data_IF_225272410383
#
_entry.id   IF_225272410383
#
_cell.length_a   1.000
_cell.length_b   1.000
_cell.length_c   1.000
_cell.angle_alpha   90.00
_cell.angle_beta   90.00
_cell.angle_gamma   90.00
#
_symmetry.space_group_name_H-M   'P 1'
#
loop_
_entity.id
_entity.type
_entity.pdbx_description
1 polymer ?
#
# COMPACT_ATOMS: atom_id res chain seq x y z
N UNK A 1 22.32 2.63 0.45
CA UNK A 1 21.17 2.37 0.30
C UNK A 1 20.51 3.44 -0.36
N UNK A 2 20.22 4.32 -1.60
CA UNK A 2 20.00 5.71 -1.35
C UNK A 2 18.73 6.33 -1.18
N UNK A 3 18.60 7.11 -0.77
CA UNK A 3 17.27 7.78 -0.31
C UNK A 3 16.22 8.29 -1.14
N UNK A 4 16.90 8.09 -2.73
CA UNK A 4 15.90 8.61 -3.87
C UNK A 4 15.04 6.85 -4.15
N UNK A 5 15.64 5.82 -3.50
CA UNK A 5 15.07 4.97 -4.01
C UNK A 5 13.97 4.10 -2.96
N UNK A 6 14.21 4.86 -1.61
CA UNK A 6 12.79 4.55 -1.16
C UNK A 6 11.77 5.84 -1.15
N UNK A 7 11.90 7.05 -1.65
CA UNK A 7 10.24 7.90 -2.39
C UNK A 7 10.14 7.08 -3.55
N UNK A 8 11.18 6.23 -4.46
CA UNK A 8 10.30 5.65 -4.89
C UNK A 8 9.49 4.29 -5.03
N UNK A 9 9.70 3.52 -3.91
CA UNK A 9 9.00 2.71 -3.45
C UNK A 9 7.75 3.20 -2.79
N UNK A 10 7.50 4.10 -2.22
CA UNK A 10 6.30 5.21 -1.34
C UNK A 10 5.66 5.56 -2.82
N UNK A 11 6.17 6.06 -3.13
CA UNK A 11 5.22 6.98 -4.53
C UNK A 11 4.90 5.44 -5.50
N UNK A 12 6.06 4.14 -5.77
CA UNK A 12 4.80 3.34 -6.46
C UNK A 12 3.73 2.63 -5.71
N UNK A 13 4.13 2.29 -4.03
CA UNK A 13 2.75 1.72 -3.27
C UNK A 13 1.61 2.64 -3.47
N UNK A 14 1.56 3.59 -3.76
CA UNK A 14 0.41 4.95 -3.78
C UNK A 14 -0.18 4.98 -5.71
N UNK A 15 0.73 4.25 -6.64
CA UNK A 15 0.49 3.86 -8.03
C UNK A 15 -0.25 3.11 -8.27
N UNK A 16 0.10 1.87 -7.21
CA UNK A 16 -0.26 0.61 -7.28
C UNK A 16 -1.75 0.35 -7.10
N UNK A 17 -2.03 0.95 -5.54
CA UNK A 17 -3.70 1.27 -5.35
C UNK A 17 -4.13 2.20 -6.35
N UNK A 18 -3.54 2.86 -6.77
CA UNK A 18 -4.71 3.67 -8.13
C UNK A 18 -4.72 2.88 -9.49
N UNK A 19 -3.52 2.03 -9.51
CA UNK A 19 -3.88 1.19 -10.94
C UNK A 19 -5.16 0.03 -10.76
N UNK A 20 -5.01 -0.18 -9.52
CA UNK A 20 -5.71 -1.40 -9.13
C UNK A 20 -7.03 -1.03 -8.74
N UNK A 21 -7.64 0.31 -8.52
CA UNK A 21 -8.63 1.01 -8.35
C UNK A 21 -9.06 0.69 -10.10
N UNK A 22 -8.11 1.61 -10.57
CA UNK A 22 -8.47 1.55 -12.39
C UNK A 22 -8.68 0.33 -12.78
N UNK A 23 -8.13 -1.06 -12.67
CA UNK A 23 -8.09 -1.86 -13.30
C UNK A 23 -9.64 -2.64 -13.10
N UNK A 24 -9.94 -2.37 -11.52
CA UNK A 24 -11.24 -2.65 -10.75
C UNK A 24 -12.44 -2.17 -12.01
N UNK A 25 -12.05 -0.71 -11.95
CA UNK A 25 -13.35 0.40 -12.64
C UNK A 25 -13.13 0.03 -13.57
N UNK A 26 -12.24 -0.95 -14.60
CA UNK A 26 -12.49 -0.81 -16.09
C UNK A 26 -13.28 -2.39 -16.37
N UNK A 27 -13.11 -3.29 -15.05
CA UNK A 27 -13.89 -4.69 -15.19
C UNK A 27 -14.95 -4.51 -15.11
N UNK A 28 -15.61 -3.47 -14.13
CA UNK A 28 -17.05 -3.61 -13.97
C UNK A 28 -17.97 -2.53 -15.24
N UNK A 29 -16.79 -1.35 -15.71
CA UNK A 29 -17.56 -0.98 -16.92
C UNK A 29 -17.62 -1.69 -18.16
N UNK A 30 -16.54 -2.89 -18.21
CA UNK A 30 -16.95 -3.99 -19.10
C UNK A 30 -18.34 -4.83 -18.82
N UNK A 31 -18.39 -5.23 -17.76
CA UNK A 31 -19.85 -5.64 -17.09
C UNK A 31 -21.47 -4.65 -17.31
N UNK A 32 -20.55 -3.53 -17.07
CA UNK A 32 -22.27 -2.83 -17.62
C UNK A 32 -22.41 -2.55 -18.99
N UNK A 33 -21.57 -2.73 -20.01
CA UNK A 33 -21.92 -2.70 -21.16
C UNK A 33 -22.41 -4.28 -21.74
N UNK A 34 -21.91 -5.36 -21.31
CA UNK A 34 -22.59 -6.50 -21.51
C UNK A 34 -24.14 -6.95 -21.20
N UNK A 35 -24.30 -6.13 -20.22
CA UNK A 35 -25.75 -5.62 -19.99
C UNK A 35 -26.44 -4.95 -20.53
N UNK A 36 -25.71 -4.02 -21.15
CA UNK A 36 -26.99 -3.37 -21.94
C UNK A 36 -27.08 -3.34 -23.54
N UNK A 37 -25.94 -4.49 -23.58
CA UNK A 37 -26.16 -5.38 -25.33
C UNK A 37 -27.31 -6.39 -24.73
N UNK A 38 -27.38 -7.01 -23.85
CA UNK A 38 -28.51 -8.37 -23.54
C UNK A 38 -29.82 -7.65 -23.72
N UNK A 39 -30.71 -6.45 -23.21
CA UNK A 39 -31.50 -5.68 -23.30
C UNK A 39 -31.92 -5.54 -24.71
N UNK A 40 -31.04 -5.19 -25.57
CA UNK A 40 -30.95 -4.82 -27.42
C UNK A 40 -32.15 -5.94 -27.83
N UNK A 41 -31.83 -7.18 -27.95
CA UNK A 41 -32.27 -8.43 -28.61
C UNK A 41 -33.81 -8.82 -28.39
N UNK A 42 -34.28 -8.43 -27.15
CA UNK A 42 -35.43 -8.75 -26.60
C UNK A 42 -36.74 -8.58 -27.17
N UNK A 43 -36.64 -7.15 -27.80
CA UNK A 43 -37.57 -6.29 -28.61
C UNK A 43 -38.58 -6.65 -29.75
N UNK A 44 -37.56 -7.86 -30.58
CA UNK A 44 -38.17 -8.59 -31.59
C UNK A 44 -38.63 -9.70 -31.43
N UNK A 45 -38.98 -10.28 -30.22
CA UNK A 45 -40.01 -11.36 -29.91
C UNK A 45 -41.41 -11.38 -29.59
N UNK A 46 -42.10 -10.19 -29.37
CA UNK A 46 -43.48 -10.17 -29.19
C UNK A 46 -44.53 -9.99 -30.35
N UNK A 47 -44.37 -11.09 -31.03
CA UNK A 47 -45.92 -11.25 -32.22
C UNK A 47 -46.74 -12.24 -31.60
N UNK A 48 -47.87 -12.09 -30.46
CA UNK A 48 -48.47 -13.36 -30.17
C UNK A 48 -49.19 -14.05 -31.34
N UNK A 49 -49.29 -15.29 -30.88
CA UNK A 49 -50.65 -16.03 -30.95
C UNK A 49 -51.83 -15.86 -30.21
N UNK A 50 -52.96 -15.68 -30.40
CA UNK A 50 -54.00 -15.98 -29.04
C UNK A 50 -54.66 -17.11 -29.09
N UNK A 51 -54.20 -17.62 -27.62
CA UNK A 51 -54.98 -19.07 -27.87
C UNK A 51 -55.14 -19.75 -26.49
N UNK A 52 -56.24 -19.53 -25.89
CA UNK A 52 -56.80 -19.65 -24.85
C UNK A 52 -56.83 -21.77 -24.26
N UNK A 53 -56.55 -21.66 -22.97
CA UNK A 53 -56.33 -22.68 -22.28
C UNK A 53 -56.28 -22.77 -20.96
N UNK A 54 -57.63 -22.48 -20.20
CA UNK A 54 -57.76 -22.70 -18.54
C UNK A 54 -57.58 -24.46 -18.54
N UNK A 55 -56.79 -24.81 -17.19
CA UNK A 55 -57.43 -26.06 -16.63
C UNK A 55 -56.43 -25.68 -15.47
N UNK A 56 -57.63 -25.23 -14.25
CA UNK A 56 -57.49 -26.37 -12.95
C UNK A 56 -56.22 -26.99 -12.56
N UNK A 57 -55.62 -26.64 -11.48
CA UNK A 57 -54.60 -27.80 -10.41
C UNK A 57 -55.16 -27.47 -9.17
N UNK A 58 -55.16 -27.94 -8.33
CA UNK A 58 -55.76 -27.66 -6.69
C UNK A 58 -54.16 -27.54 -5.89
N UNK A 59 -54.60 -26.57 -4.51
CA UNK A 59 -53.53 -26.64 -3.79
C UNK A 59 -52.93 -27.71 -3.07
N UNK A 60 -51.96 -28.08 -2.48
CA UNK A 60 -51.82 -29.48 -1.59
C UNK A 60 -51.70 -28.49 -0.19
N UNK A 61 -52.38 -28.98 0.53
CA UNK A 61 -52.34 -29.26 1.95
C UNK A 61 -51.51 -28.63 2.98
N UNK A 62 -51.62 -28.54 3.78
CA UNK A 62 -50.29 -28.15 4.91
C UNK A 62 -50.87 -28.68 6.11
N UNK A 63 -50.16 -29.41 6.40
CA UNK A 63 -49.78 -29.89 7.75
C UNK A 63 -48.86 -29.02 8.98
N UNK A 64 -49.86 -29.11 10.11
CA UNK A 64 -49.16 -27.76 11.04
C UNK A 64 -48.41 -29.05 12.10
N UNK A 65 -47.30 -29.04 12.01
CA UNK A 65 -46.42 -29.21 13.27
C UNK A 65 -46.44 -28.05 14.49
N UNK A 66 -46.69 -28.48 15.33
CA UNK A 66 -47.07 -27.87 16.61
C UNK A 66 -45.80 -28.42 17.96
N UNK A 67 -44.25 -27.41 17.75
CA UNK A 67 -44.13 -27.51 18.36
C UNK A 67 -43.23 -26.51 19.56
N UNK A 68 -43.78 -26.95 20.82
CA UNK A 68 -43.66 -26.07 21.88
C UNK A 68 -42.19 -26.15 22.07
N UNK A 69 -41.40 -25.15 22.24
CA UNK A 69 -40.02 -25.66 23.19
C UNK A 69 -39.28 -23.86 23.48
N UNK A 70 -39.45 -23.70 24.55
CA UNK A 70 -38.93 -22.47 24.84
C UNK A 70 -37.13 -21.77 24.82
N UNK A 71 -37.16 -20.92 24.96
CA UNK A 71 -35.73 -20.42 24.62
C UNK A 71 -35.90 -18.19 25.06
N UNK A 72 -36.47 -18.08 25.70
CA UNK A 72 -35.34 -16.72 25.77
C UNK A 72 -34.19 -16.11 25.73
N UNK A 73 -34.31 -15.11 24.48
CA UNK A 73 -32.90 -13.93 25.50
C UNK A 73 -33.44 -13.07 24.39
N UNK A 74 -33.30 -11.63 24.87
CA UNK A 74 -33.61 -10.22 24.04
C UNK A 74 -32.35 -9.39 24.81
N UNK A 75 -31.90 -8.20 24.19
CA UNK A 75 -31.75 -7.89 22.74
C UNK A 75 -30.50 -7.45 22.24
N UNK A 76 -30.56 -6.71 21.36
CA UNK A 76 -30.21 -5.53 21.16
C UNK A 76 -30.02 -5.00 20.05
N UNK A 77 -30.56 -3.89 19.27
CA UNK A 77 -30.37 -3.20 18.37
C UNK A 77 -29.70 -2.12 18.45
N UNK A 78 -28.62 -2.17 17.25
CA UNK A 78 -27.55 -1.24 17.01
C UNK A 78 -27.91 -0.55 15.44
N UNK A 79 -28.78 0.51 15.86
CA UNK A 79 -29.30 1.86 15.15
C UNK A 79 -27.44 2.20 14.61
N UNK A 80 -27.00 1.66 13.08
CA UNK A 80 -26.39 2.84 12.37
C UNK A 80 -26.77 3.61 11.61
N UNK A 81 -26.50 4.63 12.39
CA UNK A 81 -27.07 6.06 10.97
C UNK A 81 -26.09 6.07 9.93
N UNK A 82 -26.46 6.35 8.69
CA UNK A 82 -25.83 6.90 7.54
C UNK A 82 -25.29 8.35 7.48
N UNK A 83 -24.68 8.73 7.81
CA UNK A 83 -24.14 9.57 6.99
C UNK A 83 -22.63 9.96 5.99
N UNK A 84 -23.66 10.39 4.79
CA UNK A 84 -22.74 10.27 3.57
C UNK A 84 -22.02 11.85 3.42
N UNK A 85 -20.85 12.07 3.32
CA UNK A 85 -20.51 13.51 3.36
C UNK A 85 -19.26 13.18 1.60
N UNK A 86 -20.11 13.58 0.92
CA UNK A 86 -19.27 13.40 -0.67
C UNK A 86 -18.69 14.66 -0.71
N UNK A 87 -17.51 14.75 -1.09
CA UNK A 87 -16.64 15.52 -1.00
C UNK A 87 -15.41 15.53 -2.45
N UNK A 88 -16.64 15.88 -3.39
CA UNK A 88 -15.27 16.65 -4.78
C UNK A 88 -13.90 17.30 -4.59
N UNK A 89 -12.63 16.32 -4.30
CA UNK A 89 -11.58 17.07 -4.99
C UNK A 89 -11.30 17.12 -6.44
N UNK A 90 -11.28 18.27 -7.34
CA UNK A 90 -10.65 18.23 -8.32
C UNK A 90 -9.50 18.80 -8.35
N UNK A 91 -8.28 18.61 -8.85
CA UNK A 91 -7.44 19.69 -9.48
C UNK A 91 -7.24 19.52 -10.80
N UNK A 92 -7.02 20.73 -11.38
CA UNK A 92 -7.16 21.29 -12.76
C UNK A 92 -5.49 21.87 -12.60
N UNK A 93 -5.01 21.48 -13.14
CA UNK A 93 -3.37 21.19 -13.21
C UNK A 93 -2.80 21.04 -14.55
N UNK A 94 -3.08 21.54 -15.92
CA UNK A 94 -2.37 21.66 -16.82
C UNK A 94 -2.45 23.13 -17.91
N UNK A 95 -1.32 23.81 -17.81
CA UNK A 95 -1.19 25.00 -18.75
C UNK A 95 -0.29 25.20 -18.42
N UNK A 96 1.10 25.08 -19.37
CA UNK A 96 2.17 26.29 -20.03
C UNK A 96 2.14 26.24 -21.09
N UNK A 97 2.22 27.21 -21.49
CA UNK A 97 1.85 27.60 -22.92
C UNK A 97 3.38 28.19 -23.64
N UNK A 98 4.12 27.83 -24.61
CA UNK A 98 4.59 28.39 -25.43
C UNK A 98 5.80 29.79 -25.47
N UNK A 99 6.79 29.70 -25.68
CA UNK A 99 8.08 30.31 -26.70
C UNK A 99 8.72 31.73 -26.28
N UNK A 100 9.34 32.23 -27.23
CA UNK A 100 10.16 31.46 -28.37
C UNK A 100 11.69 31.56 -28.75
N UNK A 101 11.76 30.59 -29.53
CA UNK A 101 13.21 30.95 -29.89
C UNK A 101 13.73 32.11 -31.05
N UNK A 102 15.05 32.57 -31.25
CA UNK A 102 15.36 33.51 -32.08
C UNK A 102 16.71 33.38 -31.83
N UNK A 103 16.84 33.21 -33.16
CA UNK A 103 18.05 33.32 -33.91
C UNK A 103 18.93 34.51 -34.66
N UNK A 104 20.00 34.51 -35.00
CA UNK A 104 20.87 35.81 -36.45
C UNK A 104 21.96 36.75 -35.24
N UNK A 105 23.03 37.19 -36.08
CA UNK A 105 23.50 36.37 -37.20
C UNK A 105 25.10 37.18 -36.94
N UNK A 106 25.83 36.49 -37.63
CA UNK A 106 27.35 36.71 -37.70
C UNK A 106 28.59 38.46 -37.18
N UNK A 107 29.65 37.99 -36.99
CA UNK A 107 31.04 38.87 -36.87
C UNK A 107 32.04 37.88 -36.74
N UNK A 108 33.00 37.91 -37.33
CA UNK A 108 34.07 37.32 -37.16
C UNK A 108 35.33 38.14 -36.80
N UNK A 109 36.10 38.61 -35.62
CA UNK A 109 37.40 38.72 -35.13
C UNK A 109 37.99 37.78 -35.09
N UNK A 110 39.10 37.36 -35.17
CA UNK A 110 40.60 36.65 -35.33
C UNK A 110 41.10 36.80 -33.46
N UNK A 111 40.94 36.71 -32.82
CA UNK A 111 42.34 36.66 -31.74
C UNK A 111 42.67 35.36 -30.80
N UNK A 112 43.82 34.91 -31.44
CA UNK A 112 44.69 34.09 -30.86
C UNK A 112 44.33 33.78 -29.41
N UNK A 113 44.33 32.84 -29.02
CA UNK A 113 44.50 32.17 -27.47
C UNK A 113 44.40 30.99 -27.24
N UNK A 114 45.33 30.72 -26.41
CA UNK A 114 45.77 29.27 -26.51
C UNK A 114 44.65 28.19 -25.36
N UNK A 115 44.72 27.26 -25.83
CA UNK A 115 43.51 26.47 -25.46
C UNK A 115 44.19 26.30 -24.04
N UNK A 116 43.46 26.64 -23.59
CA UNK A 116 43.32 26.51 -21.53
C UNK A 116 43.14 25.10 -21.57
N UNK A 117 44.44 24.45 -21.61
CA UNK A 117 44.35 23.11 -20.73
C UNK A 117 43.82 23.09 -19.63
N UNK A 118 42.10 22.39 -19.68
CA UNK A 118 41.70 21.81 -18.48
C UNK A 118 41.52 21.09 -17.58
N UNK A 119 43.00 20.50 -17.99
CA UNK A 119 43.92 19.26 -16.72
C UNK A 119 44.87 20.24 -15.59
N UNK A 120 44.92 21.56 -15.67
CA UNK A 120 45.58 22.16 -15.05
C UNK A 120 44.71 23.47 -14.28
N UNK A 121 43.31 23.11 -14.25
CA UNK A 121 42.21 23.52 -13.78
C UNK A 121 42.06 22.75 -12.42
N UNK A 122 42.16 21.61 -12.60
CA UNK A 122 42.05 20.64 -11.48
C UNK A 122 42.58 20.79 -10.43
N UNK A 123 44.17 21.18 -10.48
CA UNK A 123 45.86 21.25 -9.56
C UNK A 123 45.14 22.32 -9.10
N UNK A 124 44.47 23.45 -9.25
CA UNK A 124 44.30 24.68 -8.53
C UNK A 124 43.40 24.82 -7.71
N UNK A 125 42.08 23.89 -7.46
CA UNK A 125 41.41 23.79 -6.40
C UNK A 125 41.67 22.94 -5.03
N UNK A 126 43.05 22.28 -5.41
CA UNK A 126 43.48 21.24 -4.58
C UNK A 126 44.15 21.90 -3.11
N UNK A 127 43.87 23.24 -2.96
CA UNK A 127 44.83 23.41 -1.76
C UNK A 127 44.05 24.91 -1.16
N UNK A 128 42.99 24.06 -0.29
CA UNK A 128 42.09 24.99 0.72
C UNK A 128 42.29 23.75 1.55
N UNK A 129 43.31 24.20 2.68
CA UNK A 129 43.55 24.15 4.50
C UNK A 129 42.89 22.60 4.51
N UNK A 130 43.91 21.58 4.72
CA UNK A 130 43.77 20.09 5.67
C UNK A 130 43.92 21.43 7.05
N UNK A 131 42.93 22.01 7.50
CA UNK A 131 42.60 22.12 8.91
C UNK A 131 41.46 21.23 9.62
N UNK A 132 42.21 20.63 10.76
CA UNK A 132 41.40 19.26 11.19
C UNK A 132 39.99 19.81 11.69
N UNK A 133 39.10 20.21 10.85
CA UNK A 133 37.79 20.25 11.42
C UNK A 133 37.36 18.54 11.91
N UNK A 134 38.15 18.25 12.60
CA UNK A 134 37.50 16.63 13.12
C UNK A 134 36.12 17.34 13.46
N UNK A 135 34.60 17.21 12.34
CA UNK A 135 33.57 17.47 12.62
C UNK A 135 33.15 16.33 13.35
N UNK A 136 33.74 16.41 14.63
CA UNK A 136 32.77 14.76 15.69
C UNK A 136 31.82 15.76 16.20
N UNK A 137 30.72 15.14 14.79
CA UNK A 137 29.31 15.61 15.71
C UNK A 137 29.61 15.15 16.36
N UNK A 138 28.93 16.00 17.64
CA UNK A 138 28.98 15.18 19.51
C UNK A 138 27.86 14.47 18.85
N UNK A 139 28.24 12.65 19.17
CA UNK A 139 27.02 12.25 19.54
C UNK A 139 25.91 12.96 20.22
N UNK A 140 24.66 13.57 20.11
CA UNK A 140 23.87 13.71 21.09
C UNK A 140 23.98 12.87 22.02
N UNK A 141 24.00 13.37 23.45
CA UNK A 141 24.03 12.30 24.28
C UNK A 141 22.69 12.22 24.50
N UNK A 142 22.27 10.74 24.62
CA UNK A 142 20.84 10.25 24.45
C UNK A 142 20.80 10.11 26.31
N UNK A 143 19.24 10.20 26.51
CA UNK A 143 19.28 9.90 28.02
C UNK A 143 19.05 8.47 27.80
N UNK A 144 18.92 7.66 29.40
CA UNK A 144 18.72 6.57 29.29
C UNK A 144 17.41 5.92 28.72
N UNK A 145 16.25 6.69 28.72
CA UNK A 145 14.88 6.28 28.21
C UNK A 145 15.55 6.71 26.13
N UNK A 146 15.70 7.58 26.00
CA UNK A 146 15.91 7.98 24.35
C UNK A 146 16.97 6.43 23.64
N UNK A 147 18.30 6.12 24.48
CA UNK A 147 18.85 4.92 24.13
C UNK A 147 17.86 3.77 24.19
N UNK A 148 17.17 3.50 25.48
CA UNK A 148 16.52 2.01 24.98
C UNK A 148 15.48 2.65 24.19
N UNK A 149 14.56 3.57 23.84
CA UNK A 149 13.79 3.67 22.41
C UNK A 149 14.81 3.74 21.59
N UNK A 150 15.97 4.03 21.21
CA UNK A 150 16.95 4.28 19.97
C UNK A 150 17.59 2.82 19.67
N UNK A 151 17.46 1.75 20.95
CA UNK A 151 17.76 0.27 20.56
C UNK A 151 17.00 -0.31 20.32
N UNK A 152 16.02 -0.56 20.62
CA UNK A 152 14.80 -0.85 20.42
C UNK A 152 14.43 -0.49 19.09
N UNK A 153 13.96 0.78 18.56
CA UNK A 153 13.82 1.10 17.19
C UNK A 153 14.87 0.27 16.52
N UNK A 154 16.14 0.63 16.59
CA UNK A 154 17.28 -0.34 15.38
C UNK A 154 16.95 -1.97 15.56
N UNK A 155 16.35 -2.45 16.32
CA UNK A 155 16.00 -4.35 16.52
C UNK A 155 15.29 -4.15 15.73
N UNK A 156 13.48 -3.43 16.07
CA UNK A 156 12.89 -3.66 15.57
C UNK A 156 13.17 -3.32 13.68
N UNK A 157 13.54 -2.30 13.68
CA UNK A 157 14.05 -1.95 12.30
C UNK A 157 14.45 -3.05 11.39
N UNK A 158 15.95 -3.91 12.00
CA UNK A 158 16.50 -5.06 11.25
C UNK A 158 15.67 -6.14 11.05
N UNK A 159 14.79 -6.28 12.15
CA UNK A 159 13.60 -7.45 11.61
C UNK A 159 12.95 -6.97 10.85
N UNK A 160 12.53 -5.68 10.44
CA UNK A 160 11.64 -5.19 8.89
C UNK A 160 12.51 -5.38 8.47
N UNK A 161 13.46 -4.86 7.92
CA UNK A 161 14.19 -4.73 7.20
C UNK A 161 14.78 -5.76 6.06
N UNK A 162 14.77 -7.30 6.94
CA UNK A 162 15.12 -8.20 6.35
C UNK A 162 13.99 -8.88 5.42
N UNK A 163 12.98 -8.56 5.13
CA UNK A 163 11.85 -9.00 4.46
C UNK A 163 12.41 -8.33 2.84
N UNK A 164 12.36 -6.96 2.68
CA UNK A 164 13.31 -6.18 1.71
C UNK A 164 14.45 -6.40 1.04
N UNK A 165 14.94 -7.20 1.50
CA UNK A 165 15.83 -7.77 1.38
C UNK A 165 16.11 -8.96 0.56
N UNK A 166 15.37 -10.02 0.61
CA UNK A 166 15.16 -11.25 0.23
C UNK A 166 14.14 -11.23 -0.90
N UNK A 167 13.29 -10.36 -1.76
CA UNK A 167 12.28 -10.80 -2.58
C UNK A 167 12.24 -9.50 -3.73
N UNK A 168 11.34 -9.92 -4.62
CA UNK A 168 11.00 -9.06 -6.13
C UNK A 168 10.07 -8.68 -4.77
N UNK A 169 9.43 -7.28 -5.26
CA UNK A 169 8.74 -5.95 -5.07
C UNK A 169 7.52 -6.92 -4.49
N UNK A 170 6.63 -6.47 -3.54
CA UNK A 170 5.79 -6.93 -3.32
C UNK A 170 4.69 -6.62 -3.87
N UNK A 171 4.46 -5.42 -4.90
CA UNK A 171 4.06 -4.87 -5.62
C UNK A 171 3.95 -6.04 -7.14
N UNK A 172 5.09 -6.32 -7.44
CA UNK A 172 5.59 -7.08 -8.67
C UNK A 172 4.92 -8.18 -8.35
N UNK A 173 5.07 -9.03 -7.37
CA UNK A 173 4.13 -9.86 -6.78
C UNK A 173 2.90 -10.44 -7.24
N UNK A 174 2.74 -9.39 -6.65
CA UNK A 174 0.87 -9.16 -6.40
C UNK A 174 0.22 -8.88 -8.56
N UNK A 175 0.42 -7.54 -8.76
CA UNK A 175 0.47 -7.37 -10.06
C UNK A 175 0.77 -9.04 -10.94
N UNK A 176 1.77 -9.15 -10.94
CA UNK A 176 1.85 -10.65 -12.00
C UNK A 176 0.53 -11.50 -11.31
N UNK A 177 0.19 -11.94 -10.23
CA UNK A 177 -0.80 -12.75 -9.60
C UNK A 177 -2.30 -12.07 -10.16
N UNK A 178 -2.35 -10.58 -10.20
CA UNK A 178 -3.81 -10.18 -10.57
C UNK A 178 -3.67 -10.30 -12.48
N UNK A 179 -2.49 -10.49 -12.80
CA UNK A 179 -2.56 -10.70 -14.48
C UNK A 179 -2.60 -11.53 -15.14
N UNK A 180 -2.76 -12.31 -14.26
CA UNK A 180 -3.34 -14.31 -14.65
C UNK A 180 -3.25 -15.27 -12.85
N UNK A 181 -4.77 -15.03 -12.39
CA UNK A 181 -4.99 -15.67 -11.53
C UNK A 181 -4.67 -17.30 -11.46
N UNK A 182 -5.31 -17.58 -12.81
CA UNK A 182 -5.30 -19.17 -12.92
C UNK A 182 -3.74 -19.84 -12.35
N UNK A 183 -3.05 -18.99 -12.59
CA UNK A 183 -1.34 -19.29 -12.56
C UNK A 183 -1.27 -19.86 -10.98
N UNK A 184 -0.87 -21.23 -10.62
CA UNK A 184 -0.74 -21.41 -10.01
C UNK A 184 0.49 -21.51 -9.45
N UNK A 185 1.41 -21.09 -9.97
CA UNK A 185 2.80 -20.73 -9.60
C UNK A 185 2.71 -19.38 -9.21
N UNK A 186 2.12 -18.22 -9.65
CA UNK A 186 1.73 -16.66 -9.04
C UNK A 186 0.85 -16.50 -7.50
N UNK A 187 -0.25 -17.84 -7.91
CA UNK A 187 -0.93 -18.12 -6.37
C UNK A 187 -0.03 -18.46 -5.41
N UNK A 188 1.37 -19.37 -5.87
CA UNK A 188 2.29 -19.42 -4.71
C UNK A 188 3.07 -18.76 -4.76
N UNK A 189 3.71 -17.67 -5.26
CA UNK A 189 4.18 -16.38 -4.76
C UNK A 189 3.45 -15.88 -3.86
N UNK A 190 2.55 -15.40 -3.99
CA UNK A 190 1.50 -15.01 -3.02
C UNK A 190 1.67 -15.26 -1.84
N UNK A 191 1.20 -16.95 -2.04
CA UNK A 191 1.53 -17.21 -0.24
C UNK A 191 2.72 -17.61 0.08
N UNK A 192 3.65 -17.45 -0.86
CA UNK A 192 5.33 -17.27 0.21
C UNK A 192 5.53 -15.81 0.75
N UNK A 193 5.01 -14.92 0.05
CA UNK A 193 5.05 -13.63 0.21
C UNK A 193 4.05 -13.72 1.67
N UNK A 194 3.08 -14.16 1.44
CA UNK A 194 1.90 -14.26 3.02
C UNK A 194 2.86 -14.72 4.28
N UNK A 195 3.12 -15.99 3.75
CA UNK A 195 3.91 -16.80 5.03
C UNK A 195 5.40 -15.57 5.58
N UNK A 196 5.86 -14.61 4.96
CA UNK A 196 7.27 -13.97 5.25
C UNK A 196 6.62 -13.03 6.04
N UNK A 197 5.59 -12.41 5.70
CA UNK A 197 4.74 -11.40 6.67
C UNK A 197 4.22 -11.54 8.01
N UNK A 198 3.65 -13.26 7.83
CA UNK A 198 3.21 -14.19 9.40
C UNK A 198 4.98 -14.47 10.00
N UNK A 199 5.70 -14.97 9.69
CA UNK A 199 6.86 -14.86 10.25
C UNK A 199 7.69 -13.48 11.00
N UNK A 200 7.13 -12.39 10.10
CA UNK A 200 7.86 -11.23 10.34
C UNK A 200 6.73 -10.87 11.43
N UNK A 201 5.89 -10.78 11.35
CA UNK A 201 5.22 -10.79 13.02
C UNK A 201 4.68 -11.43 14.10
N UNK A 202 5.32 -13.00 13.95
CA UNK A 202 5.92 -13.61 15.02
C UNK A 202 6.93 -13.67 15.44
N UNK A 203 7.97 -12.70 14.65
CA UNK A 203 9.67 -12.19 15.30
C UNK A 203 9.35 -11.19 15.80
N UNK A 204 8.65 -10.48 15.22
CA UNK A 204 8.17 -9.11 16.44
C UNK A 204 7.51 -9.75 17.50
N UNK A 205 6.38 -10.09 17.53
CA UNK A 205 5.92 -11.01 19.18
C UNK A 205 7.30 -11.31 19.81
N UNK A 206 7.85 -12.20 19.34
CA UNK A 206 9.26 -12.68 20.27
C UNK A 206 10.48 -11.53 20.77
N UNK A 207 10.25 -10.25 20.34
CA UNK A 207 11.17 -9.23 20.63
C UNK A 207 11.30 -9.23 22.18
N UNK A 208 12.33 -9.48 22.50
CA UNK A 208 13.08 -9.10 24.01
C UNK A 208 13.49 -7.78 24.29
N UNK A 209 12.90 -6.91 25.32
CA UNK A 209 13.39 -6.17 26.18
C UNK A 209 12.96 -4.88 25.19
N UNK A 210 11.11 -4.93 24.76
CA UNK A 210 10.24 -3.68 24.42
C UNK A 210 10.24 -2.43 25.57
N UNK A 211 10.72 -1.85 25.29
CA UNK A 211 10.16 -0.53 26.11
C UNK A 211 8.41 -0.45 26.77
N UNK A 212 8.24 0.04 27.74
CA UNK A 212 6.95 0.41 28.21
C UNK A 212 6.18 1.15 27.29
N UNK A 213 7.14 2.72 26.80
CA UNK A 213 6.57 3.61 26.22
C UNK A 213 5.94 2.91 24.60
N UNK A 214 6.56 1.71 24.82
CA UNK A 214 6.01 1.24 22.94
C UNK A 214 5.29 0.35 22.97
N UNK A 215 4.80 -0.21 24.10
CA UNK A 215 4.51 -2.13 24.31
C UNK A 215 3.62 -2.12 23.58
N UNK A 216 2.09 -1.39 23.27
CA UNK A 216 0.99 -1.44 22.66
C UNK A 216 1.09 -1.36 21.43
N UNK A 217 1.95 0.25 21.20
CA UNK A 217 2.16 -0.26 19.62
C UNK A 217 3.08 -0.97 18.56
N UNK A 218 4.06 -1.43 19.54
CA UNK A 218 4.78 -2.80 18.76
C UNK A 218 3.71 -4.02 19.08
N UNK A 219 2.98 -4.64 19.96
CA UNK A 219 1.94 -5.27 19.76
C UNK A 219 1.20 -5.39 18.35
N UNK A 220 0.33 -4.29 18.40
CA UNK A 220 -0.50 -3.80 17.30
C UNK A 220 0.05 -3.96 15.84
N UNK A 221 1.43 -3.54 15.80
CA UNK A 221 2.56 -3.56 14.41
C UNK A 221 2.65 -4.65 14.12
N UNK A 222 2.86 -5.76 15.05
CA UNK A 222 3.53 -7.53 15.12
C UNK A 222 1.63 -8.06 15.05
N UNK A 223 0.84 -7.84 14.98
CA UNK A 223 -0.35 -8.20 14.79
C UNK A 223 -0.70 -7.54 13.44
N UNK A 224 -0.57 -6.52 13.01
CA UNK A 224 -1.09 -5.90 11.60
C UNK A 224 -0.33 -6.73 10.44
N UNK A 225 0.94 -7.38 11.07
CA UNK A 225 1.99 -8.10 9.14
C UNK A 225 1.19 -9.02 9.43
N UNK A 226 0.54 -10.08 10.70
CA UNK A 226 -0.26 -11.58 10.07
C UNK A 226 -1.59 -11.10 9.94
N UNK A 227 -1.94 -9.82 10.06
CA UNK A 227 -3.53 -9.53 9.59
C UNK A 227 -3.56 -9.42 7.80
N UNK A 228 -1.68 -8.62 7.54
CA UNK A 228 -1.69 -8.49 5.78
C UNK A 228 -1.17 -9.82 5.47
N UNK A 229 -0.46 -11.03 6.29
CA UNK A 229 -0.53 -12.26 5.86
C UNK A 229 -1.63 -12.96 5.72
N UNK A 230 -2.67 -12.51 6.52
CA UNK A 230 -4.30 -13.53 6.66
C UNK A 230 -4.97 -12.78 5.13
N UNK A 231 -4.63 -11.50 4.75
CA UNK A 231 -5.39 -10.85 3.79
C UNK A 231 -4.62 -11.46 2.15
N UNK A 232 -3.07 -11.68 2.56
CA UNK A 232 -2.94 -12.05 0.87
C UNK A 232 -3.00 -13.85 0.82
N UNK A 233 -3.37 -14.31 1.68
CA UNK A 233 -3.54 -15.79 1.63
C UNK A 233 -5.40 -16.03 1.13
N UNK A 234 -5.77 -14.85 1.61
CA UNK A 234 -7.83 -14.86 1.02
C UNK A 234 -7.41 -14.33 0.10
N UNK A 235 -6.75 -13.79 -0.89
CA UNK A 235 -6.56 -13.45 -2.16
C UNK A 235 -6.62 -14.45 -3.29
N UNK A 236 -5.75 -15.56 -2.56
CA UNK A 236 -4.84 -16.72 -3.46
C UNK A 236 -6.37 -17.51 -3.17
N UNK A 237 -7.37 -17.50 -2.50
CA UNK A 237 -8.44 -18.92 -2.10
C UNK A 237 -9.47 -18.24 -2.97
N UNK A 238 -9.67 -16.78 -3.42
CA UNK A 238 -10.71 -16.30 -4.17
C UNK A 238 -11.39 -17.04 -5.57
N UNK A 239 -12.35 -17.66 -5.55
CA UNK A 239 -12.22 -18.29 -7.03
C UNK A 239 -13.40 -17.36 -7.99
N UNK A 240 -14.35 -16.71 -6.81
CA UNK A 240 -15.20 -15.96 -7.86
C UNK A 240 -15.14 -14.06 -7.97
N UNK A 241 -15.53 -13.64 -8.71
CA UNK A 241 -14.75 -12.54 -8.51
C UNK A 241 -15.23 -11.12 -6.76
N UNK A 242 -16.74 -11.72 -6.80
CA UNK A 242 -17.28 -11.63 -5.50
C UNK A 242 -16.74 -11.70 -4.04
N UNK A 243 -15.69 -12.81 -4.27
CA UNK A 243 -15.06 -13.63 -3.05
C UNK A 243 -13.48 -12.87 -3.54
N UNK A 244 -12.89 -12.50 -4.44
CA UNK A 244 -12.08 -11.64 -4.84
C UNK A 244 -12.34 -9.98 -4.28
N UNK A 245 -13.11 -9.71 -4.97
CA UNK A 245 -13.84 -8.54 -4.10
C UNK A 245 -13.84 -8.13 -2.56
N UNK A 246 -14.48 -9.10 -1.79
CA UNK A 246 -14.25 -9.06 -0.69
C UNK A 246 -12.85 -9.35 -0.14
N UNK A 247 -11.80 -10.29 -0.29
CA UNK A 247 -10.73 -10.26 -0.53
C UNK A 247 -9.96 -9.15 -0.43
N UNK A 248 -9.60 -8.06 -1.67
CA UNK A 248 -9.19 -7.20 -1.56
C UNK A 248 -9.66 -5.85 -0.69
N UNK A 249 -10.87 -6.04 -0.67
CA UNK A 249 -11.37 -5.30 0.53
C UNK A 249 -11.02 -5.51 2.20
N UNK A 250 -10.88 -6.98 2.10
CA UNK A 250 -10.26 -7.19 3.52
C UNK A 250 -9.14 -6.73 3.56
N UNK A 251 -8.09 -7.32 2.43
CA UNK A 251 -6.63 -6.57 2.51
C UNK A 251 -6.17 -5.34 2.53
N UNK A 252 -6.87 -4.64 2.00
CA UNK A 252 -6.94 -2.94 2.26
C UNK A 252 -6.99 -2.49 3.11
N UNK A 253 -7.94 -3.41 4.07
CA UNK A 253 -8.51 -2.63 5.48
C UNK A 253 -7.14 -3.19 6.77
N UNK A 254 -6.40 -4.28 6.59
CA UNK A 254 -5.76 -4.84 7.16
C UNK A 254 -4.01 -3.70 6.89
N UNK A 255 -3.98 -3.33 5.48
CA UNK A 255 -3.04 -2.74 5.17
C UNK A 255 -2.97 -0.98 5.70
N UNK A 256 -4.07 -0.22 5.57
CA UNK A 256 -4.77 0.67 6.19
C UNK A 256 -4.62 0.56 8.24
N UNK A 257 -4.82 -0.34 8.33
CA UNK A 257 -4.18 -0.40 9.80
C UNK A 257 -2.60 -0.65 10.06
N UNK A 258 -2.23 -1.68 9.48
CA UNK A 258 -0.84 -1.89 9.21
C UNK A 258 0.01 0.08 8.98
N UNK A 259 -0.77 0.67 8.37
CA UNK A 259 0.03 1.91 7.91
C UNK A 259 -0.22 2.71 8.88
N UNK A 260 -1.55 2.93 9.82
CA UNK A 260 -1.28 3.41 11.44
C UNK A 260 -0.38 3.32 11.94
N UNK A 261 -0.81 1.79 12.64
CA UNK A 261 0.31 1.48 13.67
C UNK A 261 1.72 1.72 13.39
N UNK A 262 2.07 1.48 11.90
CA UNK A 262 3.79 1.68 11.73
C UNK A 262 3.89 3.72 11.73
N UNK A 263 2.62 4.38 11.38
CA UNK A 263 3.19 6.03 11.57
C UNK A 263 2.91 5.65 13.17
N UNK A 264 2.22 5.26 13.67
CA UNK A 264 2.03 5.22 15.48
C UNK A 264 3.23 5.32 15.90
N UNK A 265 3.97 4.11 15.67
CA UNK A 265 5.19 3.66 15.91
C UNK A 265 6.62 5.01 16.07
N UNK A 266 6.27 5.38 14.34
CA UNK A 266 7.71 6.06 14.40
C UNK A 266 6.65 7.54 14.96
N UNK A 267 5.97 7.66 15.19
CA UNK A 267 5.40 9.26 16.03
C UNK A 267 5.65 9.23 17.43
N UNK A 268 5.71 8.09 17.83
CA UNK A 268 6.03 8.04 19.24
C UNK A 268 8.02 7.79 18.83
N UNK A 269 8.52 7.60 18.48
CA UNK A 269 10.07 7.94 18.45
C UNK A 269 10.50 9.29 18.14
N UNK A 270 9.63 10.18 17.38
CA UNK A 270 9.81 11.36 17.40
C UNK A 270 9.01 12.19 18.80
N UNK A 271 8.37 11.62 19.23
CA UNK A 271 7.37 12.29 20.54
C UNK A 271 8.69 12.41 21.56
N UNK A 272 9.20 11.09 21.37
CA UNK A 272 10.57 10.65 22.72
C UNK A 272 11.93 11.67 22.25
N UNK A 273 12.05 12.32 21.00
CA UNK A 273 13.50 12.53 20.57
C UNK A 273 13.75 11.96 19.89
N UNK A 274 13.70 10.70 19.47
CA UNK A 274 14.55 9.78 19.21
C UNK A 274 14.92 10.01 18.17
N UNK A 275 16.43 10.19 17.00
CA UNK A 275 16.47 10.45 15.88
C UNK A 275 17.65 8.96 15.60
N UNK A 276 17.01 8.51 14.05
CA UNK A 276 17.79 7.91 13.54
C UNK A 276 18.61 8.08 12.35
N UNK A 277 19.82 7.39 12.45
CA UNK A 277 20.65 8.12 11.08
C UNK A 277 20.64 7.38 9.88
N UNK A 278 21.30 7.94 9.06
CA UNK A 278 20.90 7.00 7.65
C UNK A 278 21.80 5.13 7.59
N UNK A 279 22.53 5.26 8.45
CA UNK A 279 23.06 4.01 8.37
C UNK A 279 22.49 3.09 9.70
N UNK A 280 21.86 3.97 10.30
CA UNK A 280 20.58 2.90 11.68
C UNK A 280 19.58 2.31 10.48
N UNK A 281 19.31 0.92 11.29
CA UNK A 281 18.75 -0.09 10.88
C UNK A 281 17.06 0.41 11.38
N UNK A 282 16.69 1.71 12.75
CA UNK A 282 15.45 1.96 12.84
C UNK A 282 15.39 3.35 11.65
N UNK A 283 15.81 3.43 11.08
CA UNK A 283 16.00 4.69 10.15
C UNK A 283 14.52 4.90 9.29
N UNK A 284 14.15 3.43 9.37
CA UNK A 284 12.63 3.48 8.35
C UNK A 284 11.18 3.74 8.60
N UNK A 285 11.50 4.15 10.63
CA UNK A 285 10.73 4.88 11.24
C UNK A 285 10.95 6.52 11.26
N UNK A 286 12.12 6.84 10.61
CA UNK A 286 12.31 8.56 10.56
C UNK A 286 11.22 8.88 9.16
N UNK A 287 10.54 9.63 8.77
CA UNK A 287 9.35 10.44 8.25
C UNK A 287 10.64 11.82 7.50
N UNK A 288 10.98 11.67 6.45
CA UNK A 288 11.74 13.41 6.00
C UNK A 288 10.90 14.45 6.10
N UNK A 289 11.23 15.20 6.89
CA UNK A 289 10.54 16.66 6.77
C UNK A 289 10.98 17.58 6.03
#
# INVERSE_FOLDING_TARGET
MNWFTLRIRFALAIVVVLIIAIVVASVFDRRAQQLREDDSDTSAFFAEPAGTMSRFFAPPEYESEDSRGRGSIMPLAYEFMSSNEETTFTPNFFSTQDSPRGREAGTQADTQTDAVNFSSLWNAYSFTTRGWITTASSKKERTPLEQRLFDYGNSAGAIISSLDSEHESMLATLKNFFDNRANTERATAVTALANKYRELGEKMERMANIPVEVEDAHETLATTYREIANGLEHLTRAKSDEELLAAVNSYNASADEFTKSFVALATLFSAYGVTFSATDSGRIFVFAQ
#
